data_IF_195682365411
#
_entry.id   IF_195682365411
#
_cell.length_a   1.000
_cell.length_b   1.000
_cell.length_c   1.000
_cell.angle_alpha   90.00
_cell.angle_beta   90.00
_cell.angle_gamma   90.00
#
_symmetry.space_group_name_H-M   'P 1'
#
loop_
_entity.id
_entity.type
_entity.pdbx_description
1 polymer ?
#
# COMPACT_ATOMS: atom_id res chain seq x y z
N UNK A 1 12.94 -3.04 -0.66
CA UNK A 1 12.30 -3.58 -1.56
C UNK A 1 12.36 -2.74 -2.58
N UNK A 2 11.71 -2.91 -3.91
CA UNK A 2 12.31 -2.25 -5.28
C UNK A 2 10.83 -2.77 -6.30
N UNK A 3 10.76 -2.09 -7.44
CA UNK A 3 10.02 -2.56 -8.36
C UNK A 3 10.11 -3.65 -8.78
N UNK A 4 9.44 -4.73 -8.96
CA UNK A 4 9.58 -5.97 -9.43
C UNK A 4 9.69 -5.56 -11.08
N UNK A 5 9.25 -4.72 -11.47
CA UNK A 5 9.36 -4.28 -13.22
C UNK A 5 10.96 -3.03 -13.66
N UNK A 6 11.26 -2.26 -12.76
CA UNK A 6 12.15 -1.70 -13.46
C UNK A 6 13.06 -0.97 -12.17
N UNK A 7 13.41 -2.11 -10.86
CA UNK A 7 13.56 -2.79 -10.07
C UNK A 7 14.48 -1.00 -9.31
N UNK A 8 13.59 0.49 -9.73
CA UNK A 8 13.22 1.26 -8.50
C UNK A 8 13.11 0.92 -7.16
N UNK A 9 14.21 1.78 -6.19
CA UNK A 9 13.80 1.39 -4.62
C UNK A 9 12.08 2.12 -4.28
N UNK A 10 11.32 1.68 -3.63
CA UNK A 10 10.09 1.94 -3.75
C UNK A 10 10.11 1.71 -1.73
N UNK A 11 10.55 1.04 -1.37
CA UNK A 11 10.39 1.22 0.42
C UNK A 11 11.30 0.66 0.95
N UNK A 12 11.59 0.98 2.28
CA UNK A 12 12.82 -0.19 3.52
C UNK A 12 11.56 -0.91 4.31
N UNK A 13 12.71 -1.66 5.16
CA UNK A 13 12.31 -2.27 6.53
C UNK A 13 11.63 -1.19 7.53
N UNK A 14 12.19 -0.16 7.68
CA UNK A 14 11.97 1.43 8.75
C UNK A 14 10.81 1.64 8.33
N UNK A 15 9.80 1.39 6.90
CA UNK A 15 8.78 2.12 6.35
C UNK A 15 7.77 1.02 6.39
N UNK A 16 8.23 -0.17 6.60
CA UNK A 16 6.93 -1.46 7.28
C UNK A 16 6.82 -1.24 8.69
N UNK A 17 4.75 -1.20 8.24
CA UNK A 17 3.85 -1.15 9.19
C UNK A 17 3.92 -2.65 9.50
N UNK A 18 4.10 -3.48 10.93
CA UNK A 18 4.40 -4.65 11.46
C UNK A 18 2.96 -4.53 11.98
N UNK A 19 2.49 -3.27 12.40
CA UNK A 19 0.74 -3.56 13.16
C UNK A 19 -0.25 -4.35 12.62
N UNK A 20 -0.92 -4.88 13.02
CA UNK A 20 -2.39 -5.56 12.87
C UNK A 20 -3.37 -4.05 12.75
N UNK A 21 -3.99 -3.60 12.04
CA UNK A 21 -5.38 -2.50 12.19
C UNK A 21 -6.43 -3.65 11.49
N UNK A 22 -8.06 -2.83 11.70
CA UNK A 22 -8.85 -3.36 11.04
C UNK A 22 -9.03 -3.12 9.59
N UNK A 23 -9.71 -3.71 9.10
CA UNK A 23 -10.02 -4.01 7.59
C UNK A 23 -11.65 -4.23 7.73
N UNK A 24 -12.31 -3.80 6.29
CA UNK A 24 -13.41 -4.48 5.77
C UNK A 24 -13.54 -6.08 5.58
N UNK A 25 -13.37 -6.57 6.95
CA UNK A 25 -13.48 -7.98 7.06
C UNK A 25 -14.37 -9.17 5.53
N UNK A 26 -15.53 -8.51 5.53
CA UNK A 26 -15.82 -9.29 4.10
C UNK A 26 -15.45 -9.17 3.02
N UNK A 27 -14.34 -8.44 2.83
CA UNK A 27 -13.35 -8.51 1.34
C UNK A 27 -11.82 -8.62 1.72
N UNK A 28 -11.39 -8.70 3.15
CA UNK A 28 -9.85 -8.64 3.43
C UNK A 28 -9.53 -9.88 4.67
N UNK A 29 -8.77 -10.94 4.28
CA UNK A 29 -7.95 -11.68 5.63
C UNK A 29 -6.69 -11.33 5.69
N UNK A 30 -6.35 -11.27 6.83
CA UNK A 30 -5.25 -10.65 7.54
C UNK A 30 -4.40 -11.88 7.97
N UNK A 31 -3.32 -12.08 7.84
CA UNK A 31 -2.26 -12.98 8.23
C UNK A 31 -0.80 -12.47 8.36
N UNK A 32 -0.29 -13.01 9.02
CA UNK A 32 1.42 -12.62 9.52
C UNK A 32 2.21 -13.42 8.29
N UNK A 33 2.94 -12.80 8.21
CA UNK A 33 4.36 -13.27 6.79
C UNK A 33 5.43 -11.88 7.58
N UNK A 34 6.60 -12.80 7.19
CA UNK A 34 8.08 -12.61 7.36
C UNK A 34 8.43 -11.36 6.16
N UNK A 35 8.11 -10.28 5.97
CA UNK A 35 9.28 -9.32 5.21
C UNK A 35 9.57 -8.82 5.61
N UNK A 36 11.22 -8.55 4.63
CA UNK A 36 12.15 -8.01 5.03
C UNK A 36 12.79 -8.36 6.67
N UNK A 37 12.42 -9.46 6.90
CA UNK A 37 13.29 -10.25 8.05
C UNK A 37 12.60 -9.61 9.32
N UNK A 38 11.22 -9.13 9.00
CA UNK A 38 10.10 -8.72 10.02
C UNK A 38 9.04 -9.29 10.05
N UNK A 39 8.59 -10.03 11.47
CA UNK A 39 7.24 -10.57 11.19
C UNK A 39 6.22 -9.16 11.33
N UNK A 40 5.34 -9.26 9.98
CA UNK A 40 4.57 -8.17 9.35
C UNK A 40 3.26 -9.11 9.08
N UNK A 41 2.02 -7.90 9.88
CA UNK A 41 0.67 -8.24 8.78
C UNK A 41 0.53 -8.10 7.77
N UNK A 42 0.28 -8.65 6.71
CA UNK A 42 0.24 -8.66 5.30
C UNK A 42 -1.75 -8.82 5.19
N UNK A 43 -2.63 -8.65 3.86
CA UNK A 43 -3.59 -8.62 3.88
C UNK A 43 -3.94 -8.95 2.44
N UNK A 44 -4.63 -10.40 2.30
CA UNK A 44 -5.17 -10.54 1.77
C UNK A 44 -6.41 -10.57 1.09
N UNK A 45 -6.66 -9.03 -0.32
CA UNK A 45 -7.59 -8.52 -0.38
C UNK A 45 -8.27 -8.32 -1.62
N UNK A 46 -9.32 -8.21 -1.88
CA UNK A 46 -10.28 -9.17 -3.10
C UNK A 46 -11.26 -7.65 -3.71
N UNK A 47 -10.98 -7.09 -4.69
CA UNK A 47 -11.79 -5.78 -5.14
C UNK A 47 -13.02 -6.28 -5.88
N UNK A 48 -13.76 -5.40 -6.29
CA UNK A 48 -15.19 -5.70 -6.56
C UNK A 48 -15.31 -6.47 -7.56
N UNK A 49 -14.17 -6.66 -8.44
CA UNK A 49 -14.28 -7.54 -9.50
C UNK A 49 -13.31 -8.84 -9.26
N UNK A 50 -13.33 -9.24 -8.61
CA UNK A 50 -12.90 -10.78 -7.63
C UNK A 50 -11.44 -10.87 -7.84
N UNK A 51 -10.83 -9.67 -8.43
CA UNK A 51 -9.22 -9.90 -8.02
C UNK A 51 -8.57 -9.78 -6.70
N UNK A 52 -8.11 -10.76 -6.31
CA UNK A 52 -7.00 -11.19 -5.04
C UNK A 52 -5.98 -10.21 -5.04
N UNK A 53 -5.21 -9.51 -4.09
CA UNK A 53 -3.94 -9.21 -4.01
C UNK A 53 -3.72 -9.52 -2.76
N UNK A 54 -2.27 -9.92 -2.43
CA UNK A 54 -1.96 -9.91 -1.48
C UNK A 54 -0.84 -8.17 -0.77
N UNK A 55 -1.29 -7.93 -0.14
CA UNK A 55 -0.80 -6.08 0.67
C UNK A 55 0.27 -6.51 1.59
N UNK A 56 1.15 -5.43 1.89
CA UNK A 56 1.49 -5.23 3.24
C UNK A 56 1.91 -3.75 3.08
N UNK A 57 1.67 -3.15 4.50
CA UNK A 57 1.12 -1.56 4.70
C UNK A 57 2.74 -1.31 4.73
N UNK A 58 2.90 0.17 4.14
CA UNK A 58 3.95 1.36 4.21
C UNK A 58 3.99 2.31 4.75
N UNK A 59 4.65 3.35 5.68
CA UNK A 59 4.26 4.46 6.20
C UNK A 59 5.40 5.17 4.74
N UNK A 60 5.22 6.31 5.06
CA UNK A 60 5.80 7.40 3.78
C UNK A 60 6.93 7.74 4.23
N UNK A 61 7.92 7.98 3.49
CA UNK A 61 9.18 8.37 4.65
C UNK A 61 8.72 10.18 4.59
N UNK A 62 9.33 10.45 5.70
CA UNK A 62 9.29 12.12 6.13
C UNK A 62 10.21 12.82 5.18
N UNK A 63 11.03 12.45 5.04
CA UNK A 63 12.10 13.01 3.65
C UNK A 63 11.58 12.72 2.20
N UNK A 64 10.74 14.39 1.88
CA UNK A 64 10.71 14.47 0.64
C UNK A 64 11.46 14.39 -0.61
N UNK A 65 12.57 13.58 -0.80
CA UNK A 65 13.48 13.21 -1.44
C UNK A 65 13.61 11.42 -1.69
N UNK A 66 13.06 10.87 -0.41
CA UNK A 66 12.65 9.45 -0.71
C UNK A 66 11.55 9.30 -0.34
N UNK A 67 10.39 9.94 -0.64
CA UNK A 67 8.74 10.46 -0.81
C UNK A 67 8.34 10.24 -2.17
N UNK A 68 9.48 10.73 -3.16
CA UNK A 68 9.40 10.69 -4.28
C UNK A 68 9.63 9.38 -5.64
N UNK A 69 9.14 8.59 -4.69
CA UNK A 69 8.99 6.97 -5.16
C UNK A 69 7.83 6.62 -5.48
N UNK A 70 7.26 6.99 -5.31
CA UNK A 70 5.28 6.38 -5.89
C UNK A 70 4.51 7.49 -6.39
N UNK A 71 4.10 7.40 -7.26
CA UNK A 71 2.80 8.49 -8.14
C UNK A 71 1.72 7.90 -7.50
N UNK A 72 0.89 9.10 -7.05
CA UNK A 72 -0.74 8.42 -6.70
C UNK A 72 -1.59 9.01 -8.00
N UNK A 73 -2.30 8.23 -8.11
CA UNK A 73 -3.42 8.69 -9.59
C UNK A 73 -4.42 8.50 -8.86
N UNK A 74 -5.67 9.76 -9.50
CA UNK A 74 -6.98 9.98 -9.34
C UNK A 74 -7.63 10.63 -8.09
N UNK A 75 -8.78 10.82 -8.09
CA UNK A 75 -9.18 11.57 -6.80
C UNK A 75 -9.14 10.35 -5.23
N UNK A 76 -8.87 10.64 -4.48
CA UNK A 76 -9.07 9.90 -3.05
C UNK A 76 -9.85 9.55 -2.82
N UNK A 77 -10.69 8.31 -3.04
CA UNK A 77 -12.58 7.57 -2.21
C UNK A 77 -12.82 6.16 -1.32
N UNK A 78 -13.45 6.56 -0.80
CA UNK A 78 -14.37 5.48 0.29
C UNK A 78 -14.58 4.27 -0.71
N UNK A 79 -14.68 4.53 -2.00
CA UNK A 79 -15.71 3.36 -2.57
C UNK A 79 -14.80 2.10 -2.22
N UNK A 80 -15.55 1.02 -1.64
CA UNK A 80 -14.87 -0.24 -1.70
C UNK A 80 -13.42 -0.29 -0.92
N UNK A 81 -13.09 0.21 -0.03
CA UNK A 81 -12.35 0.35 0.53
C UNK A 81 -11.54 -0.60 1.48
N UNK A 82 -10.59 -1.09 2.00
CA UNK A 82 -10.25 -2.15 2.41
C UNK A 82 -9.58 -1.92 4.13
N UNK A 83 -9.75 -0.47 4.00
CA UNK A 83 -9.07 0.17 5.35
C UNK A 83 -10.32 1.51 5.60
N UNK A 84 -11.26 1.21 5.88
CA UNK A 84 -12.24 2.00 6.46
C UNK A 84 -10.92 2.71 7.82
N UNK A 85 -11.54 4.06 8.24
CA UNK A 85 -12.28 5.22 7.37
C UNK A 85 -11.27 5.90 6.17
N UNK A 86 -10.22 5.12 5.93
CA UNK A 86 -9.24 5.83 4.80
C UNK A 86 -9.74 5.95 3.79
N UNK A 87 -9.88 6.80 2.72
CA UNK A 87 -9.49 6.86 1.16
C UNK A 87 -8.60 6.04 -0.14
N UNK A 88 -8.93 5.81 -0.65
CA UNK A 88 -7.77 5.51 -1.41
C UNK A 88 -7.69 5.76 -2.34
N UNK A 89 -6.32 6.20 -3.53
CA UNK A 89 -6.11 6.28 -4.40
C UNK A 89 -4.94 5.41 -4.88
N UNK A 90 -4.95 5.24 -6.48
CA UNK A 90 -3.75 4.41 -6.81
C UNK A 90 -2.41 4.67 -6.68
N UNK A 91 -1.72 3.72 -6.39
CA UNK A 91 -0.17 3.93 -6.13
C UNK A 91 0.69 3.26 -7.56
N UNK A 92 1.56 4.30 -7.76
CA UNK A 92 1.99 3.60 -9.35
C UNK A 92 3.42 4.03 -9.13
N UNK A 93 4.64 3.03 -9.36
CA UNK A 93 5.64 3.37 -9.07
C UNK A 93 6.28 4.59 -10.41
N UNK A 94 7.02 5.38 -9.66
CA UNK A 94 7.00 7.06 -10.44
C UNK A 94 8.19 6.65 -11.25
N UNK A 95 8.98 5.62 -11.59
CA UNK A 95 10.17 5.34 -12.95
C UNK A 95 9.23 4.87 -14.28
N UNK A 96 8.54 3.81 -13.82
CA UNK A 96 7.48 2.90 -14.88
C UNK A 96 6.60 2.94 -15.19
N UNK A 97 5.42 3.53 -14.28
CA UNK A 97 4.20 3.64 -13.88
C UNK A 97 3.33 2.67 -13.70
N UNK A 98 4.25 1.22 -13.69
CA UNK A 98 3.80 0.26 -12.97
C UNK A 98 2.92 0.41 -11.64
N UNK A 99 1.39 -0.18 -11.71
CA UNK A 99 0.59 -0.19 -10.55
C UNK A 99 1.15 -0.84 -9.16
N UNK A 100 1.58 -0.24 -8.31
CA UNK A 100 2.34 -1.19 -7.08
C UNK A 100 1.34 -1.34 -6.05
N UNK A 101 0.11 -0.37 -5.89
CA UNK A 101 -0.78 -0.77 -4.74
C UNK A 101 -1.72 0.89 -4.75
N UNK A 102 -1.86 0.92 -3.78
CA UNK A 102 -2.65 2.04 -3.42
C UNK A 102 -2.36 2.98 -2.18
N UNK A 103 -2.76 4.03 -2.11
CA UNK A 103 -2.58 5.13 -1.23
C UNK A 103 -3.38 5.44 -0.34
N UNK A 104 -3.34 5.81 1.28
CA UNK A 104 -4.32 5.42 1.90
C UNK A 104 -5.00 6.87 2.31
N UNK A 105 -5.31 7.41 2.65
CA UNK A 105 -5.45 8.85 3.11
C UNK A 105 -6.74 8.96 4.23
N UNK A 106 -6.74 9.89 5.17
CA UNK A 106 -7.58 10.13 5.67
C UNK A 106 -8.47 11.42 5.42
N UNK A 107 -9.71 11.52 5.35
CA UNK A 107 -10.52 12.65 4.57
C UNK A 107 -9.88 13.99 5.02
N UNK A 108 -9.57 14.75 4.16
CA UNK A 108 -8.57 16.24 4.33
C UNK A 108 -7.38 16.49 4.19
N UNK A 109 -6.93 14.92 4.70
CA UNK A 109 -5.57 14.92 4.13
C UNK A 109 -5.04 15.34 2.70
N UNK A 110 -3.79 16.25 2.75
CA UNK A 110 -2.83 16.19 1.33
C UNK A 110 -2.61 14.99 1.04
N UNK A 111 -2.22 14.55 2.07
CA UNK A 111 -1.13 13.62 1.84
C UNK A 111 -1.59 11.90 2.47
N UNK A 112 -0.75 10.51 1.81
CA UNK A 112 -1.64 9.45 2.62
C UNK A 112 -1.23 9.32 3.95
N UNK A 113 -1.68 8.44 4.33
CA UNK A 113 -0.97 8.07 6.23
C UNK A 113 -0.43 6.99 6.09
N UNK A 114 -0.54 6.37 4.91
CA UNK A 114 0.46 5.06 4.65
C UNK A 114 -0.50 4.46 3.59
N UNK A 115 0.55 3.01 2.38
CA UNK A 115 0.48 2.82 1.17
C UNK A 115 0.09 1.38 1.64
N UNK A 116 -0.83 0.25 0.74
CA UNK A 116 -0.65 -0.64 0.61
C UNK A 116 0.32 -1.13 -0.38
N UNK A 117 0.93 -1.87 -0.21
CA UNK A 117 1.77 -2.26 -1.92
C UNK A 117 1.78 -3.82 -2.06
N UNK A 118 1.60 -4.32 -3.45
CA UNK A 118 1.44 -5.66 -3.83
C UNK A 118 2.63 -5.92 -3.45
N UNK A 119 2.17 -7.59 -2.44
CA UNK A 119 3.72 -8.18 -2.65
C UNK A 119 4.44 -8.76 -3.96
N UNK A 120 3.86 -9.10 -4.88
CA UNK A 120 4.18 -9.57 -5.92
C UNK A 120 4.55 -8.23 -7.24
N UNK A 121 4.51 -7.43 -6.89
CA UNK A 121 4.92 -6.17 -7.76
C UNK A 121 6.12 -5.24 -7.58
N UNK A 122 6.64 -5.76 -5.94
CA UNK A 122 8.03 -5.64 -5.45
C UNK A 122 9.29 -6.13 -5.70
#
# INVERSE_FOLDING_TARGET
LVCAQCGSPISTAEELCTERVDTFARAVYAYELDVLDEEAWCYSATNPSDTRFDVARFRLPADAARACRLRFEGVPTAEHSWFPPFLWSMACCERCRSHLGWAFHREGASTPEFVGLILTHL
#
